data_IF_478477340923
#
_entry.id   IF_478477340923
#
_cell.length_a   1.000
_cell.length_b   1.000
_cell.length_c   1.000
_cell.angle_alpha   90.00
_cell.angle_beta   90.00
_cell.angle_gamma   90.00
#
_symmetry.space_group_name_H-M   'P 1'
#
loop_
_entity.id
_entity.type
_entity.pdbx_description
1 polymer ?
#
# COMPACT_ATOMS: atom_id res chain seq x y z
N UNK A 1 5.18 10.24 -31.27
CA UNK A 1 3.82 9.76 -31.25
C UNK A 1 3.80 8.19 -30.82
N UNK A 2 4.50 7.58 -31.82
CA UNK A 2 3.97 6.02 -31.12
C UNK A 2 3.73 5.81 -29.14
N UNK A 3 5.01 6.27 -28.92
CA UNK A 3 4.66 5.80 -27.63
C UNK A 3 4.21 6.35 -26.86
N UNK A 4 3.47 7.53 -26.89
CA UNK A 4 2.26 8.46 -26.23
C UNK A 4 0.59 7.35 -26.66
N UNK A 5 0.75 7.11 -27.66
CA UNK A 5 -0.36 6.01 -28.34
C UNK A 5 -0.22 4.60 -27.38
N UNK A 6 0.72 4.05 -27.45
CA UNK A 6 0.70 2.77 -26.53
C UNK A 6 0.26 2.54 -24.96
N UNK A 7 0.82 3.98 -24.11
CA UNK A 7 0.79 4.61 -23.04
C UNK A 7 -0.98 4.72 -22.42
N UNK A 8 -1.24 5.34 -23.61
CA UNK A 8 -2.60 5.28 -23.46
C UNK A 8 -3.84 4.33 -24.00
N UNK A 9 -3.36 3.66 -24.68
CA UNK A 9 -3.92 2.27 -25.14
C UNK A 9 -3.71 1.25 -23.99
N UNK A 10 -2.44 1.01 -23.32
CA UNK A 10 -2.53 0.03 -22.17
C UNK A 10 -3.05 0.75 -21.14
N UNK A 11 -3.30 2.36 -20.40
CA UNK A 11 -3.84 2.58 -19.65
C UNK A 11 -5.80 2.14 -19.71
N UNK A 12 -6.33 2.71 -20.69
CA UNK A 12 -7.20 2.09 -21.00
C UNK A 12 -8.05 0.81 -20.78
N UNK A 13 -6.90 -0.10 -21.52
CA UNK A 13 -7.49 -1.53 -21.78
C UNK A 13 -7.03 -2.10 -19.71
N UNK A 14 -6.01 -1.48 -18.94
CA UNK A 14 -6.15 -1.89 -17.53
C UNK A 14 -7.22 -1.54 -16.89
N UNK A 15 -8.02 -0.55 -16.98
CA UNK A 15 -8.85 0.28 -16.39
C UNK A 15 -9.72 -0.82 -17.00
N UNK A 16 -10.22 -1.01 -18.00
CA UNK A 16 -11.23 -2.18 -18.48
C UNK A 16 -11.34 -3.34 -17.54
N UNK A 17 -10.44 -3.98 -17.22
CA UNK A 17 -10.55 -5.13 -16.39
C UNK A 17 -11.26 -4.95 -15.13
N UNK A 18 -11.12 -3.55 -14.59
CA UNK A 18 -11.10 -3.71 -13.09
C UNK A 18 -12.68 -3.83 -12.84
N UNK A 19 -13.60 -3.69 -13.71
CA UNK A 19 -14.77 -3.40 -13.73
C UNK A 19 -15.81 -5.08 -14.19
N UNK A 20 -15.02 -6.04 -13.25
CA UNK A 20 -15.24 -7.19 -13.24
C UNK A 20 -15.73 -7.80 -11.90
N UNK A 21 -16.66 -8.35 -11.68
CA UNK A 21 -17.14 -9.12 -10.22
C UNK A 21 -15.59 -9.77 -9.91
N UNK A 22 -15.41 -10.53 -10.99
CA UNK A 22 -14.03 -11.48 -10.43
C UNK A 22 -12.69 -10.79 -10.31
N UNK A 23 -12.78 -9.14 -10.40
CA UNK A 23 -11.41 -8.52 -10.20
C UNK A 23 -11.86 -7.93 -8.39
N UNK A 24 -12.63 -8.22 -7.43
CA UNK A 24 -12.51 -8.38 -6.09
C UNK A 24 -12.06 -9.20 -5.14
N UNK A 25 -12.12 -10.49 -6.01
CA UNK A 25 -10.87 -11.88 -5.51
C UNK A 25 -9.91 -10.99 -6.26
N UNK A 26 -8.81 -11.88 -4.95
CA UNK A 26 -7.48 -12.17 -4.64
C UNK A 26 -7.01 -12.90 -5.41
N UNK A 27 -7.51 -13.16 -7.05
CA UNK A 27 -6.45 -13.92 -7.81
C UNK A 27 -5.72 -13.71 -8.77
N UNK A 28 -4.34 -14.01 -7.94
CA UNK A 28 -2.85 -13.97 -9.01
C UNK A 28 -2.78 -15.00 -9.55
N UNK A 29 -2.16 -14.70 -10.75
CA UNK A 29 -1.81 -15.83 -12.14
C UNK A 29 -0.19 -17.02 -11.20
N UNK A 30 0.42 -16.04 -10.81
CA UNK A 30 1.38 -16.09 -9.77
C UNK A 30 1.53 -15.94 -8.55
N UNK A 31 1.14 -16.63 -7.42
CA UNK A 31 1.64 -16.22 -5.96
C UNK A 31 2.97 -15.56 -5.69
N UNK A 32 4.30 -16.18 -6.40
CA UNK A 32 5.70 -15.83 -6.22
C UNK A 32 5.73 -14.25 -6.29
N UNK A 33 4.76 -13.97 -7.29
CA UNK A 33 5.64 -12.42 -7.76
C UNK A 33 5.35 -11.45 -6.10
N UNK A 34 4.16 -11.61 -5.20
CA UNK A 34 4.16 -11.19 -4.16
C UNK A 34 5.91 -10.93 -3.42
N UNK A 35 6.35 -11.96 -3.37
CA UNK A 35 7.88 -12.19 -2.70
C UNK A 35 8.79 -11.48 -3.53
N UNK A 36 8.52 -10.78 -4.61
CA UNK A 36 9.46 -9.92 -5.56
C UNK A 36 10.01 -9.08 -5.92
N UNK A 37 10.77 -8.15 -6.14
CA UNK A 37 10.42 -6.56 -6.48
C UNK A 37 10.00 -6.69 -7.65
N UNK A 38 9.58 -5.28 -8.06
CA UNK A 38 9.75 -5.03 -9.34
C UNK A 38 10.62 -5.02 -10.09
N UNK A 39 11.79 -4.22 -9.73
CA UNK A 39 12.97 -4.18 -10.41
C UNK A 39 13.99 -5.35 -10.29
N UNK A 40 14.18 -6.13 -11.12
CA UNK A 40 14.81 -7.55 -11.66
C UNK A 40 16.22 -7.32 -10.40
N UNK A 41 17.39 -6.49 -11.05
CA UNK A 41 18.58 -6.21 -10.06
C UNK A 41 17.95 -6.00 -8.85
N UNK A 42 16.82 -5.72 -8.46
CA UNK A 42 16.72 -5.59 -6.55
C UNK A 42 15.99 -7.33 -6.25
N UNK A 43 16.30 -8.46 -6.85
CA UNK A 43 16.42 -9.68 -6.71
C UNK A 43 17.01 -10.24 -5.36
N UNK A 44 16.68 -10.86 -4.94
CA UNK A 44 17.25 -11.85 -4.15
C UNK A 44 18.05 -11.32 -2.88
N UNK A 45 18.89 -10.98 -2.03
CA UNK A 45 19.00 -10.44 -1.00
C UNK A 45 18.45 -9.33 -0.25
N UNK A 46 18.81 -8.14 -1.65
CA UNK A 46 18.75 -7.27 -1.39
C UNK A 46 17.30 -6.33 -1.02
N UNK A 47 15.98 -6.98 -1.94
CA UNK A 47 15.05 -7.10 -1.17
C UNK A 47 14.34 -7.60 -0.38
N UNK A 48 14.53 -9.24 0.32
CA UNK A 48 14.64 -9.26 1.27
C UNK A 48 15.54 -8.72 2.94
N UNK A 49 16.44 -7.26 2.54
CA UNK A 49 17.08 -6.69 3.25
C UNK A 49 16.24 -5.44 3.78
N UNK A 50 15.69 -5.39 2.44
CA UNK A 50 14.58 -4.09 2.60
C UNK A 50 13.23 -4.21 2.95
N UNK A 51 12.84 -5.73 2.59
CA UNK A 51 11.65 -5.56 3.66
C UNK A 51 11.71 -5.92 5.46
N UNK A 52 12.70 -6.42 5.52
CA UNK A 52 13.60 -7.00 6.72
C UNK A 52 13.87 -5.62 7.55
N UNK A 53 13.74 -4.86 6.82
CA UNK A 53 14.80 -2.97 7.74
C UNK A 53 13.43 -2.46 7.63
N UNK A 54 12.28 -2.38 6.76
CA UNK A 54 11.37 -1.81 6.82
C UNK A 54 10.43 -2.37 7.95
N UNK A 55 10.30 -3.55 8.23
CA UNK A 55 9.57 -4.23 9.45
C UNK A 55 10.36 -3.77 10.32
N UNK A 56 11.52 -4.38 10.58
CA UNK A 56 11.91 -3.81 12.14
C UNK A 56 11.75 -2.33 12.24
N UNK A 57 11.96 -1.56 11.41
CA UNK A 57 11.94 0.32 11.80
C UNK A 57 10.23 0.27 12.35
N UNK A 58 9.57 -0.33 11.51
CA UNK A 58 8.12 -0.18 12.24
C UNK A 58 7.67 -0.99 13.79
N UNK A 59 8.34 -2.12 13.67
CA UNK A 59 7.78 -2.56 15.12
C UNK A 59 8.09 -2.01 16.02
N UNK A 60 10.04 -1.90 15.81
CA UNK A 60 10.58 -1.02 16.56
C UNK A 60 10.14 0.44 17.25
N UNK A 61 9.43 1.12 16.07
CA UNK A 61 8.80 2.39 16.44
C UNK A 61 7.46 2.39 17.77
N UNK A 62 6.59 1.11 16.69
CA UNK A 62 5.41 0.90 17.54
C UNK A 62 5.94 0.58 19.03
N UNK A 63 6.20 -0.46 18.96
CA UNK A 63 7.26 -1.00 20.50
C UNK A 63 7.62 0.51 21.65
N UNK A 64 8.03 1.42 20.88
CA UNK A 64 8.51 2.66 21.49
C UNK A 64 7.32 3.74 21.58
N UNK A 65 6.43 3.87 20.93
CA UNK A 65 5.32 4.70 20.69
C UNK A 65 4.48 4.33 22.21
N UNK A 66 3.96 2.92 22.35
CA UNK A 66 2.94 2.61 23.80
C UNK A 66 3.59 3.10 24.89
N UNK A 67 4.90 2.78 25.40
CA UNK A 67 5.24 3.72 26.25
C UNK A 67 5.35 4.95 26.11
N UNK A 68 5.84 5.94 25.11
CA UNK A 68 6.07 6.89 25.22
C UNK A 68 4.84 7.91 25.09
N UNK A 69 3.33 7.18 24.64
CA UNK A 69 1.95 7.91 24.61
C UNK A 69 1.65 7.79 26.76
N UNK A 70 1.88 6.69 26.96
CA UNK A 70 1.61 6.34 28.27
C UNK A 70 2.53 7.48 28.88
N UNK A 71 3.65 7.91 28.76
CA UNK A 71 4.27 8.65 29.59
C UNK A 71 3.52 10.28 29.59
N UNK A 72 2.95 10.43 28.11
CA UNK A 72 2.71 11.77 27.95
C UNK A 72 1.10 12.12 28.84
N UNK A 73 0.41 10.54 28.79
CA UNK A 73 -1.06 11.23 29.24
C UNK A 73 -0.98 11.35 30.63
N UNK A 74 -0.33 10.94 30.95
CA UNK A 74 -0.38 10.66 32.52
C UNK A 74 -1.45 9.76 33.32
N UNK A 75 -0.78 9.27 34.91
CA UNK A 75 -1.27 8.00 35.18
C UNK A 75 -3.11 7.43 35.19
N UNK A 76 -3.59 8.81 35.10
CA UNK A 76 -5.22 8.83 35.38
C UNK A 76 -5.57 8.68 33.81
N UNK A 77 -5.21 8.48 32.94
CA UNK A 77 -5.68 8.59 31.54
C UNK A 77 -5.72 6.70 31.49
N UNK A 78 -6.72 6.32 30.16
CA UNK A 78 -6.72 4.83 30.10
C UNK A 78 -5.31 4.48 28.75
N UNK A 79 -5.08 3.82 28.87
CA UNK A 79 -3.92 3.41 28.03
C UNK A 79 -4.55 3.07 26.32
N UNK A 80 -5.94 2.84 26.59
CA UNK A 80 -6.67 2.30 25.45
C UNK A 80 -6.92 3.82 24.57
N UNK A 81 -6.80 4.70 25.09
CA UNK A 81 -7.04 5.78 24.71
C UNK A 81 -6.91 6.41 22.92
N UNK A 82 -4.66 6.09 22.93
CA UNK A 82 -4.29 6.33 22.01
C UNK A 82 -4.93 5.33 21.15
N UNK A 83 -5.41 4.40 21.42
CA UNK A 83 -5.68 3.40 19.99
C UNK A 83 -7.30 3.99 20.00
N UNK A 84 -7.90 4.55 19.97
CA UNK A 84 -9.01 5.31 19.78
C UNK A 84 -8.99 6.42 18.54
N UNK A 85 -7.43 6.78 18.08
CA UNK A 85 -7.24 7.51 16.97
C UNK A 85 -7.20 6.72 15.74
N UNK A 86 -7.65 6.62 13.98
CA UNK A 86 -7.54 6.21 13.12
C UNK A 86 -5.98 6.03 12.59
N UNK A 87 -5.36 6.71 13.50
CA UNK A 87 -3.31 6.73 12.81
C UNK A 87 -2.94 5.55 13.37
N UNK A 88 -3.22 5.68 14.43
CA UNK A 88 -2.90 4.00 15.27
C UNK A 88 -3.65 3.02 14.85
N UNK A 89 -4.53 2.67 14.09
CA UNK A 89 -5.43 1.47 13.56
C UNK A 89 -4.66 1.14 12.24
N UNK A 90 -3.85 2.57 11.62
CA UNK A 90 -3.29 2.35 10.39
C UNK A 90 -2.00 2.14 10.46
N UNK A 91 -1.39 2.50 11.34
CA UNK A 91 0.05 2.04 11.81
C UNK A 91 0.28 0.65 12.24
N UNK A 92 -0.53 0.11 13.32
CA UNK A 92 -0.65 -1.19 13.66
C UNK A 92 -0.95 -2.08 12.88
N UNK A 93 -2.19 -1.66 11.80
CA UNK A 93 -2.39 -2.69 10.47
C UNK A 93 -1.26 -2.63 9.41
N UNK A 94 -0.29 -1.53 9.18
CA UNK A 94 0.70 -1.43 8.09
C UNK A 94 2.18 -1.95 8.81
N UNK A 95 2.31 -1.95 10.29
CA UNK A 95 3.59 -2.59 10.72
C UNK A 95 3.58 -4.47 10.87
N UNK A 96 2.08 -4.95 10.88
CA UNK A 96 1.69 -5.77 11.26
C UNK A 96 2.52 -6.53 9.23
N UNK A 97 1.60 -5.96 8.89
CA UNK A 97 1.30 -6.35 7.16
C UNK A 97 2.60 -6.42 6.99
N UNK A 98 3.83 -4.96 6.87
CA UNK A 98 5.27 -5.34 6.71
C UNK A 98 5.95 -6.47 7.30
N UNK A 99 5.52 -7.00 8.61
CA UNK A 99 6.11 -8.00 9.37
C UNK A 99 5.72 -9.30 8.46
N UNK A 100 4.42 -9.36 7.79
CA UNK A 100 3.92 -10.67 7.25
C UNK A 100 4.87 -10.80 5.57
N UNK A 101 4.72 -9.71 5.30
CA UNK A 101 5.65 -9.43 3.94
C UNK A 101 7.10 -9.93 4.05
N UNK A 102 7.83 -9.88 5.25
CA UNK A 102 9.22 -9.70 5.42
C UNK A 102 9.16 -11.55 5.61
N UNK A 103 7.96 -11.87 6.22
CA UNK A 103 8.10 -13.64 7.28
C UNK A 103 8.01 -13.72 5.74
N UNK A 104 7.09 -13.86 4.67
CA UNK A 104 6.41 -14.22 3.32
C UNK A 104 8.17 -14.35 2.21
N UNK A 105 8.15 -13.20 1.97
CA UNK A 105 9.62 -13.02 1.37
C UNK A 105 10.98 -14.24 2.10
N UNK A 106 11.14 -14.03 3.43
CA UNK A 106 11.71 -15.07 3.49
C UNK A 106 11.28 -16.55 3.33
N UNK A 107 10.63 -16.83 3.67
CA UNK A 107 10.17 -18.15 3.70
C UNK A 107 9.87 -18.73 2.42
N UNK A 108 9.85 -18.02 1.11
CA UNK A 108 9.57 -18.14 -0.19
C UNK A 108 10.98 -18.48 -1.14
N UNK A 109 12.07 -17.28 -0.22
CA UNK A 109 13.40 -17.64 -1.02
C UNK A 109 13.81 -19.14 -0.34
N UNK A 110 13.34 -18.94 0.69
CA UNK A 110 14.15 -20.63 2.18
C UNK A 110 13.60 -21.99 1.09
N UNK A 111 12.73 -21.50 0.64
CA UNK A 111 11.93 -22.76 -0.06
C UNK A 111 11.34 -22.62 -1.56
N UNK A 112 12.39 -22.02 -2.68
CA UNK A 112 12.19 -21.51 -3.70
C UNK A 112 12.28 -23.05 -4.64
N UNK A 113 12.82 -23.68 -4.44
CA UNK A 113 13.47 -25.13 -4.77
C UNK A 113 12.24 -25.94 -4.51
N UNK A 114 11.75 -26.22 -3.60
CA UNK A 114 11.03 -27.18 -2.86
C UNK A 114 9.21 -26.90 -2.89
N UNK A 115 8.92 -25.55 -2.79
CA UNK A 115 7.77 -25.29 -2.61
C UNK A 115 7.04 -25.27 -4.14
N UNK A 116 5.78 -26.37 -4.21
CA UNK A 116 4.86 -25.84 -4.96
C UNK A 116 4.17 -24.57 -5.33
N UNK A 117 3.59 -24.02 -6.33
CA UNK A 117 2.56 -23.09 -6.20
C UNK A 117 1.46 -23.30 -5.32
N UNK A 118 0.62 -24.61 -5.10
CA UNK A 118 0.06 -25.20 -3.88
C UNK A 118 0.13 -24.70 -2.51
N UNK A 119 1.65 -24.69 -2.29
CA UNK A 119 2.70 -24.42 -1.08
C UNK A 119 2.25 -23.50 -0.56
N UNK A 120 1.57 -22.02 -1.49
CA UNK A 120 1.62 -20.73 -1.44
C UNK A 120 0.58 -19.97 -0.72
N UNK A 121 0.66 -20.36 0.73
CA UNK A 121 -0.54 -20.37 1.86
C UNK A 121 -0.45 -18.99 2.71
N UNK A 122 -1.94 -17.99 1.97
CA UNK A 122 -2.23 -16.60 2.56
C UNK A 122 -1.91 -15.66 1.58
N UNK A 123 -1.23 -15.42 0.45
CA UNK A 123 -1.07 -14.47 -0.68
C UNK A 123 -2.12 -13.60 -0.83
N UNK A 124 -3.30 -14.35 -0.91
CA UNK A 124 -4.67 -13.20 -0.46
C UNK A 124 -4.83 -12.29 0.44
N UNK A 125 -4.53 -12.98 1.55
CA UNK A 125 -4.40 -12.48 2.87
C UNK A 125 -3.45 -11.64 2.99
N UNK A 126 -2.43 -11.18 2.36
CA UNK A 126 -1.41 -10.79 2.55
C UNK A 126 -1.36 -9.89 1.27
N UNK A 127 -2.12 -9.94 0.30
CA UNK A 127 -2.50 -8.75 -0.63
C UNK A 127 -3.30 -8.01 -0.34
N UNK A 128 -4.72 -8.75 0.35
CA UNK A 128 -5.55 -7.81 0.99
C UNK A 128 -5.02 -7.08 1.94
N UNK A 129 -4.45 -6.85 2.91
CA UNK A 129 -3.67 -6.56 4.01
C UNK A 129 -2.51 -5.14 3.76
N UNK A 130 -2.16 -5.48 2.70
CA UNK A 130 -1.14 -4.81 1.52
C UNK A 130 -2.13 -3.25 1.17
N UNK A 131 -3.04 -3.66 0.73
CA UNK A 131 -3.91 -2.58 -0.36
C UNK A 131 -4.62 -1.85 1.20
N UNK A 132 -5.03 -2.36 2.27
CA UNK A 132 -5.87 -1.65 3.22
C UNK A 132 -5.07 -1.24 3.73
N UNK A 133 -4.04 -1.64 4.06
CA UNK A 133 -2.92 -0.50 4.65
C UNK A 133 -2.30 0.33 3.90
N UNK A 134 -1.84 0.32 2.98
CA UNK A 134 -1.35 1.30 1.69
C UNK A 134 -2.21 2.35 1.51
N UNK A 135 -4.28 2.09 1.45
CA UNK A 135 -4.64 3.22 1.52
C UNK A 135 -4.76 3.71 3.01
N UNK A 136 -5.23 3.03 3.94
CA UNK A 136 -5.28 3.50 5.13
C UNK A 136 -4.21 4.52 5.66
N UNK A 137 -2.69 4.51 5.58
CA UNK A 137 -1.63 5.20 5.55
C UNK A 137 -1.47 6.29 4.78
N UNK A 138 -2.21 6.80 3.65
CA UNK A 138 -1.86 7.27 3.25
C UNK A 138 -3.25 8.36 3.20
N UNK A 139 -4.67 7.88 3.38
CA UNK A 139 -5.89 8.55 3.80
C UNK A 139 -5.74 9.17 5.01
N UNK A 140 -5.36 8.40 6.22
CA UNK A 140 -4.80 9.29 7.46
C UNK A 140 -4.00 10.40 7.26
N UNK A 141 -2.63 10.45 6.88
CA UNK A 141 -1.55 10.90 6.20
C UNK A 141 -2.25 12.45 5.48
N UNK A 142 -2.77 11.86 4.65
CA UNK A 142 -3.71 12.94 3.86
C UNK A 142 -4.58 13.98 4.45
N UNK A 143 -5.57 13.54 5.41
CA UNK A 143 -6.65 14.12 6.13
C UNK A 143 -5.61 14.59 7.44
N UNK A 144 -4.60 14.43 7.60
CA UNK A 144 -3.35 14.83 8.68
C UNK A 144 -2.80 16.22 8.25
N UNK A 145 -2.57 16.03 7.02
CA UNK A 145 -1.86 17.51 6.37
C UNK A 145 -2.93 18.64 5.56
N UNK A 146 -4.13 18.24 5.00
CA UNK A 146 -5.30 18.80 4.94
C UNK A 146 -5.90 20.23 5.95
N UNK A 147 -6.34 18.85 7.29
CA UNK A 147 -7.20 19.30 8.24
C UNK A 147 -6.99 19.44 9.40
N UNK A 148 -5.52 18.84 10.07
CA UNK A 148 -5.31 18.98 11.61
C UNK A 148 -3.77 19.29 11.49
N UNK A 149 -3.15 19.59 10.56
CA UNK A 149 -2.08 20.87 10.87
C UNK A 149 -2.17 22.23 10.75
N UNK A 150 -2.57 22.85 12.20
CA UNK A 150 -3.05 23.54 12.43
C UNK A 150 -2.33 23.93 13.97
N UNK A 151 -1.95 25.64 14.20
CA UNK A 151 -1.56 25.73 15.47
C UNK A 151 -2.50 25.94 16.15
N UNK A 152 -3.77 26.00 16.39
CA UNK A 152 -5.00 25.86 16.74
C UNK A 152 -5.35 24.18 17.60
N UNK A 153 -4.91 23.33 16.91
CA UNK A 153 -4.52 22.04 17.03
C UNK A 153 -3.23 21.80 17.87
N UNK A 154 -2.99 21.86 18.99
CA UNK A 154 -2.00 21.76 19.81
C UNK A 154 -1.39 20.52 20.17
N UNK A 155 -2.30 19.25 20.01
CA UNK A 155 -1.81 17.80 19.99
C UNK A 155 -1.37 17.52 19.02
N UNK A 156 -1.88 18.20 17.76
CA UNK A 156 -1.81 17.71 16.33
C UNK A 156 -0.52 18.36 15.63
N UNK A 157 -0.08 19.38 16.45
CA UNK A 157 0.93 20.59 15.81
C UNK A 157 2.01 19.86 16.39
N UNK A 158 2.48 19.00 17.14
CA UNK A 158 3.80 18.28 17.50
C UNK A 158 4.74 17.87 16.85
N UNK A 159 6.07 18.01 16.86
CA UNK A 159 6.40 17.05 15.83
C UNK A 159 6.54 15.56 15.63
N UNK A 160 5.94 15.19 17.15
CA UNK A 160 5.62 13.38 17.08
C UNK A 160 4.75 13.44 15.90
N UNK A 161 3.45 14.19 16.27
CA UNK A 161 2.11 13.89 15.00
C UNK A 161 2.84 14.34 13.64
N UNK A 162 3.60 14.65 13.31
CA UNK A 162 4.41 14.93 11.89
C UNK A 162 4.79 14.12 11.29
N UNK A 163 5.63 13.59 12.40
CA UNK A 163 5.98 11.96 11.96
C UNK A 163 5.64 10.95 11.37
N UNK A 164 4.65 10.65 12.68
CA UNK A 164 3.93 9.80 12.83
C UNK A 164 2.78 9.82 10.85
N UNK A 165 2.29 10.57 10.74
CA UNK A 165 2.01 11.09 9.46
C UNK A 165 2.70 10.72 8.26
N UNK A 166 3.97 11.19 8.35
CA UNK A 166 4.71 11.57 7.23
C UNK A 166 5.57 10.32 6.47
N UNK A 167 5.95 9.86 8.01
CA UNK A 167 7.25 8.95 7.89
C UNK A 167 6.68 7.23 6.88
N UNK A 168 5.17 6.92 7.59
CA UNK A 168 5.01 5.46 7.42
C UNK A 168 4.20 5.86 5.52
N UNK A 169 3.54 7.17 5.50
CA UNK A 169 3.03 7.41 4.36
C UNK A 169 4.34 7.74 2.99
N UNK A 170 5.72 8.00 3.45
CA UNK A 170 6.22 7.65 2.73
C UNK A 170 7.14 6.50 2.05
N UNK A 171 7.46 5.96 3.61
CA UNK A 171 7.48 4.30 3.31
C UNK A 171 6.77 3.70 2.48
N UNK A 172 5.62 3.63 2.87
CA UNK A 172 4.23 3.07 1.16
C UNK A 172 4.46 3.49 -0.06
N UNK A 173 4.83 4.92 -0.08
CA UNK A 173 5.00 5.38 -1.26
C UNK A 173 6.21 4.65 -1.91
N UNK A 174 7.40 4.56 -0.92
CA UNK A 174 8.48 3.88 -1.53
C UNK A 174 8.31 2.41 -1.72
N UNK A 175 7.79 1.79 -0.40
CA UNK A 175 7.42 0.30 -0.80
C UNK A 175 6.40 0.62 -2.39
N UNK A 176 5.59 1.09 -2.32
CA UNK A 176 5.23 1.27 -3.64
C UNK A 176 5.67 1.10 -5.01
N UNK A 177 6.54 1.84 -4.84
CA UNK A 177 7.87 1.91 -6.00
C UNK A 177 8.47 0.80 -6.10
N UNK A 178 8.83 -0.51 -5.09
CA UNK A 178 9.81 -1.22 -4.87
C UNK A 178 9.35 -2.84 -5.28
N UNK A 179 7.91 -2.80 -4.98
CA UNK A 179 7.49 -4.33 -4.71
C UNK A 179 6.99 -4.36 -5.83
N UNK A 180 6.82 -6.11 -6.22
CA UNK A 180 5.88 -6.31 -7.15
C UNK A 180 4.30 -6.79 -7.23
N UNK A 181 3.83 -6.05 -5.90
CA UNK A 181 2.33 -6.53 -5.46
C UNK A 181 1.85 -5.35 -6.36
N UNK A 182 0.59 -6.33 -6.65
CA UNK A 182 -0.52 -5.22 -7.51
C UNK A 182 -1.71 -4.51 -7.04
N UNK A 183 -2.18 -3.76 -7.75
CA UNK A 183 -3.19 -2.99 -7.05
C UNK A 183 -4.31 -2.81 -8.02
N UNK A 184 -5.37 -3.04 -7.11
CA UNK A 184 -7.02 -2.84 -7.97
C UNK A 184 -7.20 -2.13 -7.56
N UNK A 185 -8.67 -1.18 -8.52
CA UNK A 185 -9.28 -0.25 -8.23
C UNK A 185 -10.14 -0.43 -6.86
N UNK A 186 -11.10 -1.48 -7.83
CA UNK A 186 -12.21 -2.64 -6.99
C UNK A 186 -11.54 -2.66 -5.65
N UNK A 187 -10.71 -3.47 -5.66
CA UNK A 187 -10.04 -3.47 -3.85
C UNK A 187 -9.90 -2.27 -2.77
N UNK A 188 -10.54 -0.68 -3.76
CA UNK A 188 -10.65 0.39 -2.43
C UNK A 188 -11.99 0.41 -1.96
N UNK A 189 -13.03 -1.04 -2.21
CA UNK A 189 -13.89 -1.18 -1.51
C UNK A 189 -13.72 -1.45 -0.06
N UNK A 190 -12.59 -1.96 0.54
CA UNK A 190 -12.44 -2.47 1.52
C UNK A 190 -11.85 -2.03 2.51
N UNK A 191 -10.40 -0.35 2.38
CA UNK A 191 -10.28 0.76 2.85
C UNK A 191 -11.82 1.56 3.48
N UNK A 192 -12.49 1.64 2.12
CA UNK A 192 -14.05 1.90 2.40
C UNK A 192 -14.59 1.44 3.62
N UNK A 193 -14.52 0.42 4.04
CA UNK A 193 -15.67 -0.26 4.61
C UNK A 193 -14.89 -0.80 6.66
N UNK A 194 -13.13 -0.35 6.09
CA UNK A 194 -12.78 0.16 7.35
C UNK A 194 -13.26 1.22 7.59
N UNK A 195 -13.17 2.25 7.17
CA UNK A 195 -13.39 3.68 7.35
C UNK A 195 -14.91 3.50 7.55
N UNK A 196 -15.98 3.58 7.48
CA UNK A 196 -17.03 2.83 8.00
C UNK A 196 -17.33 2.41 9.59
N UNK A 197 -16.32 1.20 9.40
CA UNK A 197 -16.61 0.55 10.34
C UNK A 197 -15.82 1.26 11.79
N UNK A 198 -14.60 2.30 11.23
CA UNK A 198 -14.11 3.36 12.25
C UNK A 198 -15.22 4.53 12.69
N UNK A 199 -15.68 5.08 11.76
CA UNK A 199 -17.15 6.00 11.80
C UNK A 199 -17.92 5.63 12.80
N UNK A 200 -18.57 4.50 12.52
CA UNK A 200 -19.16 3.54 13.59
C UNK A 200 -18.44 3.69 15.14
N UNK A 201 -17.37 2.85 14.91
CA UNK A 201 -16.50 3.23 15.99
C UNK A 201 -16.75 4.46 16.79
N UNK A 202 -16.59 5.60 16.06
CA UNK A 202 -16.12 6.79 16.84
C UNK A 202 -17.99 7.07 17.39
N UNK A 203 -18.61 6.65 16.40
CA UNK A 203 -20.22 7.27 17.27
C UNK A 203 -20.51 6.59 18.30
N UNK A 204 -20.24 4.85 18.61
CA UNK A 204 -20.20 4.11 19.64
C UNK A 204 -19.38 4.70 20.99
N UNK A 205 -18.09 5.01 20.80
CA UNK A 205 -17.88 5.39 21.62
C UNK A 205 -17.92 6.84 22.51
N UNK A 206 -18.85 7.63 21.25
CA UNK A 206 -19.41 9.09 21.74
C UNK A 206 -20.66 8.44 22.77
N UNK A 207 -21.69 7.66 22.50
CA UNK A 207 -22.43 7.23 23.08
C UNK A 207 -22.32 7.11 24.47
N UNK A 208 -21.36 5.91 24.41
CA UNK A 208 -20.64 5.53 25.78
C UNK A 208 -20.38 6.11 26.65
N UNK A 209 -20.44 7.70 26.59
CA UNK A 209 -20.24 8.63 28.11
C UNK A 209 -18.36 8.62 27.95
N UNK A 210 -17.60 7.64 26.79
CA UNK A 210 -16.50 7.82 27.28
C UNK A 210 -15.49 8.94 27.38
N UNK A 211 -15.18 9.85 28.32
CA UNK A 211 -14.70 11.19 28.26
C UNK A 211 -13.86 11.48 27.52
N UNK A 212 -12.75 10.55 26.30
CA UNK A 212 -12.18 10.84 25.84
C UNK A 212 -10.93 11.71 26.16
N UNK A 213 -9.68 12.14 25.68
CA UNK A 213 -8.76 13.08 25.17
C UNK A 213 -9.62 14.57 26.24
N UNK A 214 -10.53 15.28 25.26
CA UNK A 214 -10.36 16.71 26.00
C UNK A 214 -11.89 16.32 27.07
N UNK A 215 -12.47 15.05 27.66
CA UNK A 215 -13.15 15.27 28.85
C UNK A 215 -14.68 14.88 28.75
N UNK A 216 -14.74 15.53 26.60
CA UNK A 216 -16.11 15.44 25.83
C UNK A 216 -16.61 14.40 24.87
N UNK A 217 -16.19 13.16 24.76
CA UNK A 217 -16.12 12.29 24.34
C UNK A 217 -15.84 12.30 22.67
N UNK A 218 -15.36 13.58 22.23
CA UNK A 218 -15.13 13.63 20.95
C UNK A 218 -13.18 13.52 20.63
N UNK A 219 -12.95 12.19 19.80
CA UNK A 219 -11.85 11.53 19.34
C UNK A 219 -11.12 12.79 18.65
N UNK A 220 -11.93 13.66 17.32
CA UNK A 220 -11.45 14.52 16.69
C UNK A 220 -12.41 15.47 16.39
N UNK A 221 -11.48 16.97 16.30
CA UNK A 221 -12.61 18.20 16.27
C UNK A 221 -13.50 17.99 14.88
N UNK A 222 -13.47 17.13 13.76
CA UNK A 222 -14.00 17.11 12.92
C UNK A 222 -15.15 16.30 13.05
N UNK A 223 -15.17 15.30 13.64
CA UNK A 223 -15.68 14.15 14.19
C UNK A 223 -16.57 14.64 15.52
N UNK A 224 -17.51 15.90 15.06
CA UNK A 224 -18.27 16.14 16.14
C UNK A 224 -19.64 15.49 16.23
N UNK A 225 -19.55 14.39 16.90
CA UNK A 225 -21.40 13.78 17.03
C UNK A 225 -22.18 14.33 17.94
N UNK A 226 -21.91 15.64 18.67
CA UNK A 226 -22.82 16.29 19.32
C UNK A 226 -23.62 17.74 17.93
N UNK A 227 -22.83 17.30 17.09
CA UNK A 227 -23.53 18.04 15.57
C UNK A 227 -23.39 16.79 14.68
N UNK A 228 -24.42 15.83 15.10
CA UNK A 228 -24.23 15.02 13.91
C UNK A 228 -23.94 14.87 12.37
N UNK A 229 -25.00 16.01 11.47
CA UNK A 229 -24.75 16.07 10.31
C UNK A 229 -23.14 16.37 9.83
N UNK A 230 -22.42 17.46 10.98
CA UNK A 230 -21.07 17.91 9.91
C UNK A 230 -20.38 16.46 10.95
N UNK A 231 -20.67 15.78 11.83
CA UNK A 231 -20.04 14.34 11.97
C UNK A 231 -19.76 13.42 10.45
N UNK A 232 -21.07 12.76 10.11
CA UNK A 232 -21.59 12.63 8.72
C UNK A 232 -21.10 12.72 7.58
N UNK A 233 -21.47 14.39 7.39
CA UNK A 233 -20.04 14.69 6.85
C UNK A 233 -18.64 14.88 6.27
N UNK A 234 -18.31 15.22 7.37
CA UNK A 234 -17.15 14.82 7.71
C UNK A 234 -16.36 13.22 7.32
N UNK A 235 -17.09 12.08 8.33
CA UNK A 235 -17.20 10.75 7.38
C UNK A 235 -17.07 10.54 5.67
N UNK A 236 -18.25 11.21 5.71
CA UNK A 236 -18.29 10.83 3.81
C UNK A 236 -16.98 11.44 3.16
N UNK A 237 -16.48 12.79 3.55
CA UNK A 237 -15.68 13.88 2.53
C UNK A 237 -14.08 12.36 2.63
N UNK A 238 -14.21 11.78 3.93
CA UNK A 238 -12.73 11.18 4.43
C UNK A 238 -12.65 9.81 3.91
N UNK A 239 -14.38 9.33 3.40
CA UNK A 239 -14.44 8.30 2.29
C UNK A 239 -13.93 8.30 0.86
N UNK A 240 -14.46 9.43 0.12
CA UNK A 240 -14.18 10.01 -0.84
C UNK A 240 -12.85 10.58 -0.96
N UNK A 241 -12.18 10.90 0.12
CA UNK A 241 -10.36 10.92 -0.13
C UNK A 241 -10.23 9.67 -0.17
N UNK A 242 -10.52 8.48 0.49
CA UNK A 242 -9.99 7.33 0.31
C UNK A 242 -9.89 6.36 -0.88
N UNK A 243 -11.22 7.24 -1.72
CA UNK A 243 -11.30 7.19 -2.68
C UNK A 243 -10.14 7.38 -3.71
N UNK A 244 -10.15 9.04 -3.80
CA UNK A 244 -9.05 9.31 -4.37
C UNK A 244 -7.61 8.74 -4.20
N UNK A 245 -7.38 8.22 -3.31
CA UNK A 245 -5.90 7.74 -2.58
C UNK A 245 -5.92 6.04 -3.54
N UNK A 246 -7.25 5.78 -4.04
CA UNK A 246 -7.31 4.19 -4.23
C UNK A 246 -6.72 4.80 -5.56
N UNK A 247 -7.28 5.85 -6.35
CA UNK A 247 -7.06 5.96 -7.65
C UNK A 247 -5.33 6.70 -7.61
N UNK A 248 -4.87 6.77 -6.86
CA UNK A 248 -3.37 7.28 -6.81
C UNK A 248 -2.50 6.33 -6.91
N UNK A 249 -2.64 5.14 -6.03
CA UNK A 249 -2.36 3.83 -5.48
C UNK A 249 -2.50 3.08 -6.92
N UNK A 250 -3.19 3.13 -7.38
CA UNK A 250 -3.55 2.41 -8.31
C UNK A 250 -2.49 3.37 -9.78
N UNK A 251 -2.70 4.30 -9.85
CA UNK A 251 -1.79 5.12 -10.55
C UNK A 251 -0.69 5.14 -10.56
N UNK A 252 0.13 4.52 -9.38
CA UNK A 252 1.74 4.45 -9.17
C UNK A 252 1.97 3.39 -9.37
N UNK A 253 1.11 2.32 -9.15
CA UNK A 253 1.36 0.51 -9.45
C UNK A 253 1.05 1.17 -11.35
N UNK A 254 0.60 1.20 -12.03
CA UNK A 254 0.73 1.56 -13.70
C UNK A 254 1.77 1.85 -13.83
N UNK A 255 2.13 3.40 -13.88
CA UNK A 255 3.03 3.75 -13.87
C UNK A 255 4.40 3.33 -13.48
N UNK A 256 4.77 2.83 -12.48
CA UNK A 256 5.69 1.35 -11.43
C UNK A 256 5.94 0.54 -13.05
N UNK A 257 4.77 0.11 -13.51
CA UNK A 257 5.27 -1.44 -14.25
C UNK A 257 5.25 -1.13 -15.82
N UNK A 258 4.68 -0.03 -15.81
CA UNK A 258 4.91 0.55 -17.18
C UNK A 258 6.95 1.25 -17.66
N UNK A 259 7.17 2.14 -16.34
CA UNK A 259 8.57 2.80 -16.67
C UNK A 259 9.37 1.12 -16.28
N UNK A 260 9.00 -0.29 -15.80
CA UNK A 260 9.30 -1.55 -15.37
C UNK A 260 9.29 -1.94 -17.37
N UNK A 261 8.59 -2.32 -17.87
CA UNK A 261 8.41 -2.41 -19.37
C UNK A 261 9.18 -1.53 -20.47
N UNK A 262 9.31 -0.47 -20.02
CA UNK A 262 10.41 0.12 -20.99
C UNK A 262 11.67 -0.16 -20.45
N UNK A 263 12.35 -0.61 -19.14
CA UNK A 263 13.34 -1.39 -18.60
C UNK A 263 13.66 -2.52 -19.33
N UNK A 264 12.45 -3.20 -19.55
CA UNK A 264 12.43 -4.95 -19.86
C UNK A 264 12.81 -5.62 -18.64
N UNK A 265 12.14 -5.08 -17.64
CA UNK A 265 11.75 -6.01 -16.62
C UNK A 265 10.51 -6.64 -16.25
N UNK A 266 10.01 -6.69 -15.19
CA UNK A 266 8.85 -7.12 -14.83
C UNK A 266 7.59 -6.91 -15.56
N UNK A 267 7.14 -5.60 -15.80
CA UNK A 267 6.83 -5.02 -16.40
C UNK A 267 6.38 -5.76 -17.67
N UNK A 268 6.55 -6.31 -18.18
CA UNK A 268 6.66 -7.06 -19.60
C UNK A 268 5.51 -8.19 -19.21
N UNK A 269 5.62 -9.12 -18.12
CA UNK A 269 5.19 -9.91 -17.70
C UNK A 269 3.86 -9.39 -17.20
N UNK A 270 3.32 -8.62 -17.29
CA UNK A 270 2.13 -8.02 -16.61
C UNK A 270 1.59 -7.26 -17.76
N UNK A 271 2.20 -6.43 -18.41
CA UNK A 271 1.28 -5.92 -19.53
C UNK A 271 0.87 -7.49 -21.00
N UNK A 272 1.85 -8.29 -20.97
CA UNK A 272 1.76 -9.59 -21.32
C UNK A 272 0.32 -10.17 -21.39
N UNK A 273 0.14 -10.14 -19.87
CA UNK A 273 -1.75 -10.56 -19.04
C UNK A 273 -2.52 -9.95 -19.55
N UNK A 274 -2.06 -8.56 -20.00
CA UNK A 274 -3.07 -7.39 -20.19
C UNK A 274 -3.58 -7.66 -21.86
N UNK A 275 -2.58 -7.83 -22.43
CA UNK A 275 -2.52 -8.04 -23.90
C UNK A 275 -2.61 -9.84 -24.38
N UNK A 276 -3.51 -10.37 -24.23
CA UNK A 276 -3.20 -11.80 -24.93
C UNK A 276 -2.50 -12.04 -26.45
N UNK A 277 -1.80 -12.32 -26.48
CA UNK A 277 -1.21 -12.84 -28.27
C UNK A 277 -2.27 -12.36 -29.22
N UNK A 278 -3.18 -13.44 -28.94
CA UNK A 278 -4.60 -13.30 -30.47
C UNK A 278 -5.33 -12.20 -30.43
N UNK A 279 -4.52 -10.87 -29.88
CA UNK A 279 -5.29 -9.40 -30.52
C UNK A 279 -4.02 -8.93 -31.00
N UNK A 280 -4.43 -8.22 -32.40
CA UNK A 280 -3.58 -7.28 -33.30
C UNK A 280 -2.63 -6.69 -32.42
N UNK A 281 -2.92 -6.26 -31.57
CA UNK A 281 -2.28 -5.45 -30.42
C UNK A 281 -1.03 -6.31 -29.39
N UNK A 282 -1.48 -7.34 -29.18
CA UNK A 282 -0.58 -8.17 -28.37
C UNK A 282 0.89 -8.53 -29.87
N UNK A 283 0.20 -8.85 -31.42
CA UNK A 283 1.42 -9.20 -32.06
C UNK A 283 1.95 -7.42 -32.19
N UNK A 284 1.34 -6.22 -32.02
CA UNK A 284 2.07 -5.42 -32.25
C UNK A 284 3.61 -4.77 -30.84
N UNK A 285 3.02 -5.75 -29.82
CA UNK A 285 4.04 -5.90 -28.55
C UNK A 285 4.86 -6.58 -28.89
N UNK A 286 4.80 -7.46 -29.32
CA UNK A 286 5.51 -8.72 -29.89
C UNK A 286 6.68 -8.37 -30.67
N UNK A 287 5.94 -7.44 -31.89
CA UNK A 287 6.48 -6.90 -32.91
C UNK A 287 8.04 -6.22 -32.34
N UNK A 288 7.15 -4.84 -31.52
CA UNK A 288 8.03 -4.05 -30.77
C UNK A 288 9.22 -4.62 -30.17
N UNK A 289 8.81 -5.99 -28.87
CA UNK A 289 9.97 -6.44 -28.39
C UNK A 289 10.88 -6.81 -29.44
N UNK A 290 10.73 -7.68 -30.30
CA UNK A 290 11.25 -8.64 -31.52
C UNK A 290 12.17 -7.51 -32.38
N UNK A 291 12.02 -5.93 -32.39
CA UNK A 291 13.00 -5.13 -32.78
C UNK A 291 13.72 -5.51 -32.75
N UNK A 292 15.41 -5.37 -33.62
CA UNK A 292 16.63 -5.38 -33.22
C UNK A 292 17.17 -4.56 -32.21
N UNK A 293 16.49 -3.34 -32.33
CA UNK A 293 16.91 -1.68 -31.82
C UNK A 293 16.62 -2.23 -30.20
N UNK A 294 15.41 -2.84 -29.98
CA UNK A 294 15.03 -2.55 -28.47
C UNK A 294 15.63 -4.12 -28.11
N UNK A 295 15.61 -5.41 -28.69
CA UNK A 295 16.44 -6.34 -28.70
C UNK A 295 17.91 -5.97 -28.29
N UNK A 296 18.53 -5.60 -28.57
CA UNK A 296 19.78 -5.37 -28.21
C UNK A 296 20.20 -4.21 -26.52
N UNK A 297 18.85 -3.77 -26.35
CA UNK A 297 19.00 -2.95 -25.25
C UNK A 297 18.14 -4.23 -23.79
N UNK A 298 17.63 -5.19 -24.42
CA UNK A 298 17.28 -5.89 -23.88
C UNK A 298 17.81 -7.36 -23.24
N UNK A 299 18.86 -7.70 -24.52
CA UNK A 299 19.76 -8.68 -23.89
C UNK A 299 20.72 -8.21 -22.85
N UNK A 300 20.97 -9.27 -21.62
CA UNK A 300 21.69 -9.06 -20.70
C UNK A 300 22.97 -9.45 -20.93
N UNK A 301 24.06 -8.58 -20.97
CA UNK A 301 25.53 -8.58 -21.02
C UNK A 301 26.08 -9.65 -20.29
N UNK A 302 26.52 -10.72 -20.96
CA UNK A 302 27.04 -12.21 -20.56
C UNK A 302 27.98 -11.58 -19.11
N UNK A 303 28.43 -11.39 -17.89
CA UNK A 303 29.53 -11.25 -17.02
C UNK A 303 30.17 -12.73 -17.79
N UNK A 304 31.10 -12.49 -18.09
CA UNK A 304 32.57 -13.02 -18.01
C UNK A 304 33.19 -13.05 -16.63
N UNK A 305 32.84 -14.26 -16.26
CA UNK A 305 33.43 -14.58 -15.08
C UNK A 305 34.57 -15.27 -15.20
N UNK A 306 35.78 -14.36 -15.91
CA UNK A 306 37.07 -15.22 -15.61
C UNK A 306 37.46 -15.56 -14.72
N UNK A 307 37.22 -17.01 -14.38
CA UNK A 307 38.42 -17.77 -13.63
C UNK A 307 39.68 -17.57 -13.83
N UNK A 308 39.94 -16.87 -12.43
CA UNK A 308 41.96 -16.55 -12.32
C UNK A 308 42.09 -17.90 -11.32
N UNK A 309 43.07 -18.39 -11.54
CA UNK A 309 43.63 -19.20 -10.82
C UNK A 309 44.74 -18.26 -9.90
#
# INVERSE_FOLDING_TARGET
MMQNNAFCTLFGRSIKREFNFKAFGFELPDPYELSLPQWVWMDGGFYISFRFVVATVLITWLACEIPFELRQLGPDKPILLSFTYATEWAFILYTFTAIAFAAFCIYYRLNKDRASKEDMIGNKVLWFFFNLAANTILTTSGVYWIGFWDRDYAYFFKLTSKLKHSIPAVLVIVDMFINNVPIRLVHGVYPLILGILYGLFTYIYWISGSAGFTGNGIIYPILNWNKPGYALGACVLVLLFSIIIQGLLYMLYFMRNYVSYLAGGRGVTTFCNFCPESTDEGQLINREISDPETSSALAPTPKSYNSLE
#
